data_IF_922814902983
#
_entry.id   IF_922814902983
#
_cell.length_a   1.000
_cell.length_b   1.000
_cell.length_c   1.000
_cell.angle_alpha   90.00
_cell.angle_beta   90.00
_cell.angle_gamma   90.00
#
_symmetry.space_group_name_H-M   'P 1'
#
loop_
_entity.id
_entity.type
_entity.pdbx_description
1 polymer ?
#
# COMPACT_ATOMS: atom_id res chain seq x y z
N UNK A 1 -5.37 0.43 0.21
CA UNK A 1 -3.91 0.30 0.21
C UNK A 1 -4.11 1.61 1.11
N UNK A 2 -4.02 1.92 2.31
CA UNK A 2 -3.66 2.83 3.38
C UNK A 2 -2.05 2.92 3.42
N UNK A 3 -1.28 4.23 4.05
CA UNK A 3 -0.34 4.40 4.57
C UNK A 3 -0.76 4.92 6.35
N UNK A 4 0.33 4.62 7.13
CA UNK A 4 0.23 5.07 8.07
C UNK A 4 1.60 5.50 8.92
N UNK A 5 2.04 6.67 9.96
CA UNK A 5 2.89 7.11 10.31
C UNK A 5 2.63 6.80 12.02
N UNK A 6 3.07 5.92 12.45
CA UNK A 6 2.93 5.82 13.60
C UNK A 6 4.39 5.91 14.33
N UNK A 7 5.54 6.46 13.39
CA UNK A 7 6.66 6.73 14.53
C UNK A 7 6.82 8.60 14.80
N UNK A 8 7.73 8.88 15.19
CA UNK A 8 8.36 10.14 15.67
C UNK A 8 8.32 11.52 14.45
N UNK A 9 8.65 10.72 13.58
CA UNK A 9 9.29 11.85 12.37
C UNK A 9 8.63 11.78 11.71
N UNK A 10 8.67 12.35 10.42
CA UNK A 10 7.46 12.77 9.08
C UNK A 10 8.23 11.92 8.14
N UNK A 11 7.62 10.81 7.19
CA UNK A 11 8.22 9.95 6.21
C UNK A 11 7.95 9.64 5.02
N UNK A 12 8.71 9.45 3.85
CA UNK A 12 8.32 9.57 2.84
C UNK A 12 8.05 7.76 2.18
N UNK A 13 7.10 7.97 1.59
CA UNK A 13 6.64 6.72 1.26
C UNK A 13 6.39 6.96 -0.17
N UNK A 14 7.10 5.89 -0.78
CA UNK A 14 6.91 5.55 -1.86
C UNK A 14 6.27 4.35 -2.72
N UNK A 15 5.35 4.60 -3.56
CA UNK A 15 4.01 3.34 -3.83
C UNK A 15 4.27 3.58 -4.85
N UNK A 16 4.64 2.13 -5.32
CA UNK A 16 4.00 1.88 -7.34
C UNK A 16 2.99 0.43 -7.23
N UNK A 17 1.98 0.94 -7.65
CA UNK A 17 0.78 -0.35 -7.74
C UNK A 17 1.17 -1.05 -9.32
N UNK A 18 1.07 -2.26 -9.86
CA UNK A 18 1.33 -2.86 -11.11
C UNK A 18 0.39 -3.98 -11.08
N UNK A 19 -0.61 -3.41 -12.37
CA UNK A 19 -1.40 -5.05 -12.34
C UNK A 19 -0.84 -6.15 -12.97
N UNK A 20 -0.77 -7.20 -12.24
CA UNK A 20 -0.32 -8.48 -12.72
C UNK A 20 -0.05 -9.06 -14.47
N UNK A 21 -1.53 -9.15 -14.60
CA UNK A 21 -1.72 -9.53 -16.08
C UNK A 21 -1.13 -8.87 -16.77
N UNK A 22 -0.62 -8.01 -17.40
CA UNK A 22 -1.01 -6.69 -17.98
C UNK A 22 0.43 -6.40 -17.96
N UNK A 23 1.47 -6.16 -16.95
CA UNK A 23 2.72 -5.34 -16.06
C UNK A 23 2.39 -4.04 -16.24
N UNK A 24 1.22 -3.79 -16.30
CA UNK A 24 1.03 -1.75 -16.46
C UNK A 24 1.17 -1.43 -14.85
N UNK A 25 2.33 -0.48 -14.64
CA UNK A 25 1.98 0.66 -13.69
C UNK A 25 0.97 1.39 -13.56
N UNK A 26 -0.48 1.11 -12.80
CA UNK A 26 -1.04 2.03 -12.55
C UNK A 26 -1.54 3.48 -11.38
N UNK A 27 -0.45 2.89 -10.62
CA UNK A 27 0.15 3.81 -9.88
C UNK A 27 1.59 4.26 -9.32
N UNK A 28 1.91 5.15 -9.22
CA UNK A 28 3.58 5.53 -8.97
C UNK A 28 3.34 6.87 -8.84
N UNK A 29 2.99 7.14 -7.29
CA UNK A 29 3.58 8.19 -6.54
C UNK A 29 4.35 8.19 -5.05
N UNK A 30 4.89 9.37 -4.45
CA UNK A 30 5.56 9.31 -3.65
C UNK A 30 4.35 10.15 -2.16
N UNK A 31 4.18 9.47 -1.10
CA UNK A 31 3.84 10.52 -0.26
C UNK A 31 4.52 10.82 0.94
N UNK A 32 4.72 12.00 1.64
CA UNK A 32 5.10 12.37 2.94
C UNK A 32 3.66 12.67 4.08
N UNK A 33 4.16 11.61 4.93
CA UNK A 33 3.32 11.97 6.06
C UNK A 33 3.76 12.03 7.24
N UNK A 34 3.22 13.11 8.38
CA UNK A 34 3.74 13.34 9.18
C UNK A 34 3.05 12.73 10.50
N UNK A 35 3.88 12.63 11.83
CA UNK A 35 3.66 11.43 12.36
C UNK A 35 1.68 11.25 12.87
N UNK A 36 1.01 10.25 13.37
CA UNK A 36 0.32 10.00 13.41
C UNK A 36 -0.92 10.06 12.48
N UNK A 37 -0.06 10.30 10.93
CA UNK A 37 -0.69 11.02 10.02
C UNK A 37 -1.15 9.33 8.90
N UNK A 38 -2.38 9.26 8.52
CA UNK A 38 -3.08 8.32 7.81
C UNK A 38 -3.49 8.91 6.45
N UNK A 39 -3.21 7.92 5.20
CA UNK A 39 -3.59 8.31 4.03
C UNK A 39 -3.97 7.30 3.53
N UNK A 40 -5.16 7.39 2.77
CA UNK A 40 -5.10 6.58 1.32
C UNK A 40 -4.75 6.56 0.40
N UNK A 41 -4.22 5.66 -0.29
CA UNK A 41 -3.73 5.68 -1.57
C UNK A 41 -4.49 4.95 -2.60
N UNK A 42 -4.53 3.98 -2.16
CA UNK A 42 -5.58 2.84 -3.32
C UNK A 42 -6.19 2.40 -3.34
N UNK A 43 -7.93 2.86 -3.70
CA UNK A 43 -8.97 1.76 -3.02
C UNK A 43 -8.81 0.70 -4.02
N UNK A 44 -8.46 -0.38 -3.09
CA UNK A 44 -8.97 -1.65 -3.88
C UNK A 44 -10.19 -2.58 -3.96
N UNK A 45 -11.46 -1.58 -3.38
CA UNK A 45 -12.51 -1.85 -3.59
C UNK A 45 -13.26 -0.76 -4.39
N UNK A 46 -13.04 -0.08 -5.00
CA UNK A 46 -13.36 0.74 -6.53
C UNK A 46 -12.57 0.38 -7.72
N UNK A 47 -11.23 -0.16 -7.49
CA UNK A 47 -10.39 -0.40 -8.85
C UNK A 47 -11.51 -1.36 -9.59
N UNK A 48 -12.10 -1.96 -8.80
CA UNK A 48 -12.52 -3.21 -9.41
C UNK A 48 -13.97 -3.51 -10.51
N UNK A 49 -13.82 -2.55 -10.88
CA UNK A 49 -15.23 -2.17 -12.57
C UNK A 49 -15.18 -2.89 -13.10
N UNK A 50 -13.92 -4.04 -13.24
CA UNK A 50 -13.85 -5.11 -14.58
C UNK A 50 -13.54 -6.71 -14.30
N UNK A 51 -13.68 -6.82 -12.85
CA UNK A 51 -13.79 -8.17 -12.33
C UNK A 51 -12.42 -8.17 -11.52
N UNK A 52 -12.24 -9.49 -11.18
CA UNK A 52 -10.98 -9.80 -10.58
C UNK A 52 -9.54 -9.64 -11.03
N UNK A 53 -8.97 -8.89 -10.33
CA UNK A 53 -7.92 -8.47 -10.79
C UNK A 53 -6.88 -8.84 -9.95
N UNK A 54 -5.28 -9.08 -10.39
CA UNK A 54 -4.71 -8.99 -8.85
C UNK A 54 -3.59 -7.94 -9.28
N UNK A 55 -3.05 -7.41 -8.46
CA UNK A 55 -2.17 -5.95 -8.59
C UNK A 55 -1.09 -6.55 -7.01
N UNK A 56 0.00 -5.73 -7.64
CA UNK A 56 1.09 -6.26 -7.15
C UNK A 56 1.58 -4.60 -6.42
N UNK A 57 1.50 -4.39 -5.39
CA UNK A 57 2.22 -3.26 -4.46
C UNK A 57 3.24 -3.15 -4.34
N UNK A 58 3.84 -1.95 -4.10
CA UNK A 58 5.56 -2.35 -4.20
C UNK A 58 5.45 -0.82 -3.19
N UNK A 59 6.35 -0.79 -2.19
CA UNK A 59 6.12 0.20 -0.95
C UNK A 59 7.69 0.28 -0.93
N UNK A 60 8.45 1.24 -0.64
CA UNK A 60 9.86 1.89 -0.35
C UNK A 60 9.44 2.83 1.05
N UNK A 61 9.69 2.46 2.04
CA UNK A 61 9.55 3.78 3.52
C UNK A 61 10.82 3.13 4.86
N UNK A 62 11.27 4.19 5.22
CA UNK A 62 12.04 4.19 6.09
C UNK A 62 13.20 3.09 6.13
N UNK A 63 13.87 3.57 4.73
CA UNK A 63 14.20 2.35 4.34
C UNK A 63 14.40 0.39 3.88
N UNK A 64 13.43 0.57 4.10
CA UNK A 64 12.98 -0.97 3.40
C UNK A 64 12.43 -0.53 2.36
N UNK A 65 11.90 -2.27 1.81
CA UNK A 65 11.07 -1.67 0.63
C UNK A 65 10.51 -3.42 0.95
N UNK A 66 8.74 -3.31 0.20
CA UNK A 66 8.42 -4.61 0.35
C UNK A 66 7.07 -5.01 -0.89
N UNK A 67 6.65 -6.02 -0.96
CA UNK A 67 5.87 -5.75 -2.06
C UNK A 67 4.30 -6.98 -1.40
N UNK A 68 3.47 -6.11 -1.90
CA UNK A 68 2.13 -7.22 -1.26
C UNK A 68 1.38 -7.16 -2.65
N UNK A 69 0.73 -8.66 -3.15
CA UNK A 69 0.62 -9.13 -4.10
C UNK A 69 -1.43 -9.45 -3.61
N UNK A 70 -2.28 -8.31 -4.04
CA UNK A 70 -3.88 -8.21 -3.33
C UNK A 70 -4.46 -8.76 -4.79
N UNK A 71 -5.20 -9.86 -4.61
CA UNK A 71 -6.42 -10.25 -6.08
C UNK A 71 -7.56 -9.47 -5.17
N UNK A 72 -7.77 -8.79 -5.89
CA UNK A 72 -9.14 -7.61 -5.68
C UNK A 72 -10.73 -8.61 -6.08
N UNK A 73 -10.58 -9.43 -4.62
CA UNK A 73 -12.01 -10.40 -4.97
C UNK A 73 -12.11 -9.97 -3.29
N UNK A 74 -14.14 -10.48 -3.17
CA UNK A 74 -14.45 -10.36 -2.10
C UNK A 74 -13.79 -10.95 -0.88
N UNK A 75 -13.03 -11.41 -0.60
CA UNK A 75 -12.46 -11.98 0.49
C UNK A 75 -11.15 -11.65 0.55
N UNK A 76 -10.52 -10.04 0.33
CA UNK A 76 -9.36 -9.85 0.10
C UNK A 76 -9.63 -7.71 0.39
N UNK A 77 -9.52 -7.64 1.48
CA UNK A 77 -9.22 -6.42 2.74
C UNK A 77 -8.21 -5.44 2.00
N UNK A 78 -8.19 -4.61 2.97
CA UNK A 78 -7.22 -3.58 2.70
C UNK A 78 -5.96 -3.44 2.95
N UNK A 79 -4.87 -3.50 2.07
CA UNK A 79 -3.66 -3.12 2.81
C UNK A 79 -3.11 -2.52 3.68
N UNK A 80 -2.29 -2.13 4.22
CA UNK A 80 -1.44 -1.25 4.86
C UNK A 80 0.06 -1.38 4.91
N UNK A 81 0.29 -0.15 4.78
CA UNK A 81 2.04 0.08 4.95
C UNK A 81 1.98 1.00 6.30
N UNK A 82 2.81 0.62 6.91
CA UNK A 82 2.78 1.04 8.16
C UNK A 82 4.17 0.86 8.79
N UNK A 83 4.73 2.45 9.06
CA UNK A 83 5.61 2.85 9.87
C UNK A 83 5.28 2.55 10.99
N UNK A 84 6.11 1.88 12.08
CA UNK A 84 6.01 1.70 13.81
C UNK A 84 6.33 3.03 14.49
N UNK A 85 6.14 2.51 15.73
CA UNK A 85 7.38 3.96 16.46
C UNK A 85 8.54 3.44 16.90
N UNK A 86 8.83 2.85 16.66
CA UNK A 86 10.51 2.40 16.15
C UNK A 86 11.18 2.79 15.42
N UNK A 87 10.30 3.61 13.83
CA UNK A 87 10.57 3.53 12.78
C UNK A 87 10.65 2.65 11.82
N UNK A 88 10.31 1.17 12.25
CA UNK A 88 10.23 -0.30 11.07
C UNK A 88 9.05 0.41 10.13
N UNK A 89 9.46 0.02 8.94
CA UNK A 89 8.00 -0.18 8.40
C UNK A 89 7.98 -1.70 7.65
N UNK A 90 6.65 -1.74 7.64
CA UNK A 90 5.85 -3.27 7.17
C UNK A 90 4.71 -3.04 6.76
N UNK A 91 4.10 -4.54 6.00
CA UNK A 91 3.19 -4.32 5.43
C UNK A 91 2.28 -5.29 5.60
N UNK A 92 0.91 -5.09 5.91
CA UNK A 92 -0.05 -6.39 6.66
C UNK A 92 -1.47 -5.75 5.68
N UNK A 93 -2.34 -7.07 5.64
CA UNK A 93 -3.21 -7.61 4.59
C UNK A 93 -3.88 -8.22 5.25
N UNK A 94 -5.46 -7.99 4.98
CA UNK A 94 -6.73 -9.04 5.35
C UNK A 94 -6.72 -9.56 4.63
N UNK A 95 -7.14 -10.69 5.03
CA UNK A 95 -7.60 -11.80 4.02
C UNK A 95 -8.73 -12.52 4.72
N UNK A 96 -10.12 -13.01 3.98
CA UNK A 96 -11.08 -13.84 5.01
C UNK A 96 -10.77 -15.14 4.49
#
# INVERSE_FOLDING_TARGET
MYLENHGNESATFDITVVRTATNETVHDQSYVLDPEEDREVYNTNESISDGIETVAFRWAAANETGTVEITTNDCYGNAYVTIREDGTAESTYSIC
#
